data_IF_090976993373
#
_entry.id   IF_090976993373
#
_cell.length_a   1.000
_cell.length_b   1.000
_cell.length_c   1.000
_cell.angle_alpha   90.00
_cell.angle_beta   90.00
_cell.angle_gamma   90.00
#
_symmetry.space_group_name_H-M   'P 1'
#
loop_
_entity.id
_entity.type
_entity.pdbx_description
1 polymer ?
#
# COMPACT_ATOMS: atom_id res chain seq x y z
N UNK A 1 -7.44 15.34 9.15
CA UNK A 1 -7.87 14.81 10.12
C UNK A 1 -7.10 14.20 11.63
N UNK A 2 -6.77 14.37 12.52
CA UNK A 2 -6.41 13.41 13.69
C UNK A 2 -7.04 12.70 14.39
N UNK A 3 -7.18 11.19 15.00
CA UNK A 3 -8.51 10.54 15.63
C UNK A 3 -7.14 9.73 16.62
N UNK A 4 -7.39 9.43 17.42
CA UNK A 4 -7.23 8.75 18.45
C UNK A 4 -8.40 7.95 19.39
N UNK A 5 -8.82 6.89 18.40
CA UNK A 5 -9.66 5.69 18.81
C UNK A 5 -10.61 4.70 17.86
N UNK A 6 -12.02 4.46 17.81
CA UNK A 6 -12.60 3.91 17.14
C UNK A 6 -12.69 4.05 15.74
N UNK A 7 -12.23 2.87 14.56
CA UNK A 7 -12.05 3.43 13.23
C UNK A 7 -13.43 4.11 12.79
N UNK A 8 -14.39 3.40 12.76
CA UNK A 8 -15.93 4.16 12.35
C UNK A 8 -16.27 5.16 12.80
N UNK A 9 -15.49 5.61 13.91
CA UNK A 9 -15.82 7.16 14.65
C UNK A 9 -14.81 8.18 13.49
N UNK A 10 -13.37 7.48 13.56
CA UNK A 10 -12.87 8.23 12.31
C UNK A 10 -13.04 8.15 11.08
N UNK A 11 -13.50 7.38 10.40
CA UNK A 11 -14.21 7.13 9.02
C UNK A 11 -15.40 8.68 8.82
N UNK A 12 -16.15 8.59 10.24
CA UNK A 12 -17.38 9.57 10.06
C UNK A 12 -16.95 11.16 10.26
N UNK A 13 -15.38 11.02 10.59
CA UNK A 13 -14.91 12.45 10.69
C UNK A 13 -13.97 12.41 9.25
N UNK A 14 -13.52 11.67 8.85
CA UNK A 14 -13.30 11.81 7.48
C UNK A 14 -14.19 11.98 6.17
N UNK A 15 -15.22 11.22 6.58
CA UNK A 15 -16.41 11.74 5.81
C UNK A 15 -17.00 13.23 5.86
N UNK A 16 -17.10 13.52 6.55
CA UNK A 16 -17.49 15.11 7.09
C UNK A 16 -16.88 16.21 6.64
N UNK A 17 -15.82 15.94 6.53
CA UNK A 17 -14.46 16.76 6.56
C UNK A 17 -14.51 16.79 4.79
N UNK A 18 -14.09 15.56 3.85
CA UNK A 18 -14.54 15.36 2.73
C UNK A 18 -15.83 15.72 1.98
N UNK A 19 -16.83 15.80 2.72
CA UNK A 19 -18.23 16.68 2.25
C UNK A 19 -17.96 17.93 2.30
N UNK A 20 -17.62 18.67 3.56
CA UNK A 20 -16.71 20.14 3.54
C UNK A 20 -15.93 20.45 2.32
N UNK A 21 -15.28 19.60 1.56
CA UNK A 21 -14.35 20.06 0.23
C UNK A 21 -14.99 19.55 -0.77
N UNK A 22 -16.42 19.10 -1.00
CA UNK A 22 -16.73 18.96 -2.42
C UNK A 22 -17.15 17.39 -2.56
N UNK A 23 -16.99 16.62 -1.65
CA UNK A 23 -17.22 15.34 -2.02
C UNK A 23 -18.30 14.68 -3.11
N UNK A 24 -19.34 15.77 -2.78
CA UNK A 24 -20.75 15.25 -3.23
C UNK A 24 -20.27 15.96 -4.85
N UNK A 25 -19.76 16.57 -5.46
CA UNK A 25 -19.45 17.31 -6.53
C UNK A 25 -18.43 16.65 -7.46
N UNK A 26 -18.09 15.89 -6.85
CA UNK A 26 -16.02 14.94 -7.45
C UNK A 26 -16.91 13.50 -8.09
N UNK A 27 -16.61 13.37 -9.84
CA UNK A 27 -16.77 12.64 -10.17
C UNK A 27 -15.89 11.07 -9.73
N UNK A 28 -14.63 11.03 -9.48
CA UNK A 28 -14.71 10.23 -9.56
C UNK A 28 -13.46 10.31 -7.79
N UNK A 29 -13.18 9.35 -6.88
CA UNK A 29 -13.07 9.38 -5.32
C UNK A 29 -12.34 7.87 -5.16
N UNK A 30 -10.50 8.21 -4.80
CA UNK A 30 -10.04 7.21 -4.25
C UNK A 30 -9.60 7.23 -3.16
N UNK A 31 -9.62 6.23 -2.67
CA UNK A 31 -9.13 5.51 -1.09
C UNK A 31 -7.99 4.94 -1.21
N UNK A 32 -6.33 5.89 -1.32
CA UNK A 32 -5.07 5.18 -1.14
C UNK A 32 -4.47 4.80 0.23
N UNK A 33 -4.43 3.22 0.68
CA UNK A 33 -3.64 3.05 1.77
C UNK A 33 -2.87 1.90 1.50
N UNK A 34 -2.46 1.71 3.05
CA UNK A 34 -1.76 0.09 2.97
C UNK A 34 -1.62 -1.20 3.67
N UNK A 35 -3.05 -1.19 2.88
CA UNK A 35 -3.65 -2.58 3.05
C UNK A 35 -4.30 -2.83 4.28
N UNK A 36 -4.13 -2.23 5.50
CA UNK A 36 -4.87 -2.50 6.07
C UNK A 36 -6.45 -2.65 6.67
N UNK A 37 -7.12 -3.25 7.02
CA UNK A 37 -8.07 -4.52 7.11
C UNK A 37 -9.17 -2.94 7.19
N UNK A 38 -8.89 -2.46 8.22
CA UNK A 38 -10.24 -1.53 8.77
C UNK A 38 -10.41 0.08 7.94
N UNK A 39 -9.08 0.12 7.43
CA UNK A 39 -9.45 1.24 6.39
C UNK A 39 -10.13 0.78 4.98
N UNK A 40 -10.33 -0.51 4.83
CA UNK A 40 -10.85 -1.24 4.07
C UNK A 40 -12.54 -0.71 4.55
N UNK A 41 -12.63 -1.44 5.43
CA UNK A 41 -14.25 -1.03 6.12
C UNK A 41 -14.54 0.12 6.38
N UNK A 42 -13.79 0.64 6.77
CA UNK A 42 -13.94 2.36 6.87
C UNK A 42 -14.41 3.21 5.14
N UNK A 43 -13.60 2.57 4.48
CA UNK A 43 -14.21 2.97 2.81
C UNK A 43 -15.49 2.48 2.24
N UNK A 44 -15.66 1.02 2.46
CA UNK A 44 -16.95 0.21 2.06
C UNK A 44 -18.04 1.24 2.56
N UNK A 45 -17.52 1.57 4.07
CA UNK A 45 -18.84 2.31 4.95
C UNK A 45 -19.16 3.50 4.58
N UNK A 46 -18.29 4.34 4.57
CA UNK A 46 -18.20 5.86 4.48
C UNK A 46 -18.64 6.27 2.99
N UNK A 47 -17.38 5.45 2.10
CA UNK A 47 -17.11 5.89 0.69
C UNK A 47 -17.51 4.79 -0.18
N UNK A 48 -18.61 3.69 -0.08
CA UNK A 48 -18.88 3.00 -0.90
C UNK A 48 -18.61 3.42 -2.58
N UNK A 49 -18.79 4.26 -3.47
CA UNK A 49 -18.39 5.04 -4.46
C UNK A 49 -16.85 4.99 -4.88
N UNK A 50 -16.04 4.80 -3.49
CA UNK A 50 -14.63 5.04 -3.41
C UNK A 50 -13.74 4.25 -4.45
N UNK A 51 -13.06 3.96 -5.09
CA UNK A 51 -12.03 3.01 -5.49
C UNK A 51 -10.86 3.01 -4.75
N UNK A 52 -10.87 1.55 -4.33
CA UNK A 52 -9.37 1.53 -2.98
C UNK A 52 -8.16 1.13 -3.98
N UNK A 53 -7.31 1.77 -3.71
CA UNK A 53 -5.96 1.35 -4.30
C UNK A 53 -4.87 1.29 -2.60
N UNK A 54 -4.07 0.40 -3.48
CA UNK A 54 -3.47 -0.38 -2.29
C UNK A 54 -1.70 0.50 -2.73
N UNK A 55 -1.50 1.56 -1.78
CA UNK A 55 -0.29 1.84 -1.95
C UNK A 55 0.70 1.02 -2.60
N UNK A 56 1.17 1.77 -3.50
CA UNK A 56 2.60 1.08 -4.17
C UNK A 56 3.82 1.43 -3.78
N UNK A 57 4.19 2.15 -3.19
CA UNK A 57 5.51 2.05 -2.28
C UNK A 57 4.99 1.33 -0.99
N UNK A 58 4.34 0.92 -0.19
CA UNK A 58 4.06 -0.39 0.53
C UNK A 58 3.97 -1.75 -0.05
N UNK A 59 3.39 -1.66 -1.10
CA UNK A 59 3.38 -2.78 -1.79
C UNK A 59 4.50 -3.26 -2.23
N UNK A 60 5.58 -2.34 -2.46
CA UNK A 60 6.61 -2.58 -3.15
C UNK A 60 7.74 -3.18 -1.79
N UNK A 61 7.14 -1.75 -0.60
CA UNK A 61 7.88 -3.01 0.77
C UNK A 61 7.79 -4.45 0.80
N UNK A 62 6.62 -5.17 0.71
CA UNK A 62 6.52 -6.47 1.04
C UNK A 62 6.87 -7.09 -0.57
N UNK A 63 7.19 -6.55 -1.39
CA UNK A 63 8.07 -7.45 -2.83
C UNK A 63 9.63 -7.60 -1.86
N UNK A 64 9.74 -6.36 -1.83
CA UNK A 64 11.19 -6.24 -1.14
C UNK A 64 11.73 -7.12 0.02
N UNK A 65 10.43 -7.55 0.80
CA UNK A 65 10.54 -8.46 1.70
C UNK A 65 10.74 -9.99 1.32
N UNK A 66 10.26 -10.52 0.36
CA UNK A 66 10.18 -11.69 -0.53
C UNK A 66 11.80 -11.61 -0.58
N UNK A 67 11.90 -10.23 -1.57
CA UNK A 67 13.52 -10.89 -2.33
C UNK A 67 14.80 -11.00 -1.25
N UNK A 68 14.91 -10.40 -0.25
CA UNK A 68 15.35 -10.60 0.63
C UNK A 68 15.63 -11.86 1.64
N UNK A 69 14.12 -12.27 1.93
CA UNK A 69 14.27 -13.61 2.13
C UNK A 69 14.94 -14.67 1.58
N UNK A 70 14.62 -14.71 0.31
CA UNK A 70 15.23 -15.23 -0.76
C UNK A 70 16.87 -15.12 -0.82
N UNK A 71 17.34 -14.24 -0.99
CA UNK A 71 18.46 -13.64 -0.84
C UNK A 71 19.48 -12.96 0.56
N UNK A 72 19.34 -13.39 1.17
CA UNK A 72 19.45 -12.53 2.05
C UNK A 72 20.65 -12.13 2.49
N UNK A 73 21.63 -12.51 2.23
CA UNK A 73 22.92 -12.22 2.12
C UNK A 73 23.68 -11.42 0.56
N UNK A 74 22.87 -11.32 -0.13
CA UNK A 74 23.02 -10.83 -1.53
C UNK A 74 21.91 -9.72 -1.96
N UNK A 75 22.17 -8.62 -2.08
CA UNK A 75 21.37 -7.13 -2.03
C UNK A 75 21.20 -7.14 -3.89
N UNK A 76 22.07 -7.43 -4.47
CA UNK A 76 22.04 -7.29 -5.76
C UNK A 76 21.22 -8.08 -6.51
N UNK A 77 21.39 -9.58 -6.28
CA UNK A 77 20.25 -10.65 -6.23
C UNK A 77 18.84 -10.31 -6.01
N UNK A 78 18.61 -9.87 -4.49
CA UNK A 78 17.24 -9.33 -4.55
C UNK A 78 16.76 -8.25 -5.25
N UNK A 79 17.63 -6.81 -5.28
CA UNK A 79 17.16 -6.26 -6.54
C UNK A 79 17.51 -6.61 -7.51
N UNK A 80 17.63 -7.57 -8.65
CA UNK A 80 17.50 -8.16 -9.72
C UNK A 80 16.12 -8.72 -9.64
N UNK A 81 16.14 -9.59 -8.62
CA UNK A 81 14.73 -10.55 -8.37
C UNK A 81 13.36 -9.64 -8.33
N UNK A 82 13.73 -8.25 -7.36
CA UNK A 82 12.15 -7.91 -7.08
C UNK A 82 12.09 -6.38 -8.28
N UNK A 83 13.14 -5.63 -9.34
CA UNK A 83 13.09 -5.04 -10.08
C UNK A 83 11.93 -4.81 -11.40
N UNK A 84 12.19 -6.26 -11.91
CA UNK A 84 11.01 -6.80 -12.52
C UNK A 84 9.57 -6.75 -12.31
N UNK A 85 9.49 -7.33 -11.17
CA UNK A 85 8.17 -7.56 -10.61
C UNK A 85 7.77 -6.43 -10.26
N UNK A 86 8.38 -5.02 -9.59
CA UNK A 86 8.14 -3.65 -9.22
C UNK A 86 7.57 -2.95 -10.69
N UNK A 87 8.21 -3.42 -11.97
CA UNK A 87 8.31 -2.86 -13.01
C UNK A 87 6.81 -2.95 -13.86
N UNK A 88 6.29 -4.78 -13.54
CA UNK A 88 5.28 -5.38 -14.15
C UNK A 88 4.14 -4.52 -13.13
N UNK A 89 4.17 -4.72 -11.85
CA UNK A 89 3.32 -4.41 -11.25
C UNK A 89 2.64 -2.85 -11.47
N UNK A 90 3.34 -1.75 -11.46
CA UNK A 90 3.58 -0.16 -12.05
C UNK A 90 2.82 -0.45 -13.60
N UNK A 91 2.92 -1.38 -14.49
CA UNK A 91 2.50 -1.60 -16.11
C UNK A 91 1.36 -2.93 -16.00
N UNK A 92 0.66 -2.38 -15.63
CA UNK A 92 -0.46 -3.68 -15.62
C UNK A 92 -0.86 -5.02 -15.28
N UNK A 93 0.79 -5.54 -15.14
CA UNK A 93 1.40 -6.77 -15.43
C UNK A 93 0.71 -7.71 -13.58
N UNK A 94 0.24 -6.68 -13.06
CA UNK A 94 -0.54 -7.74 -11.78
C UNK A 94 -0.89 -9.17 -11.11
N UNK A 95 -1.12 -9.49 -12.43
CA UNK A 95 -1.40 -10.74 -12.54
C UNK A 95 0.01 -11.79 -12.90
N UNK A 96 1.01 -11.31 -13.43
CA UNK A 96 2.16 -11.72 -13.15
C UNK A 96 3.03 -11.80 -12.16
N UNK A 97 3.02 -11.01 -11.73
CA UNK A 97 3.44 -10.77 -10.17
C UNK A 97 2.82 -12.21 -9.04
N UNK A 98 1.36 -12.02 -9.11
CA UNK A 98 0.31 -12.50 -8.51
C UNK A 98 1.03 -14.01 -8.39
N UNK A 99 1.26 -14.44 -9.87
CA UNK A 99 1.74 -16.18 -10.31
C UNK A 99 3.26 -16.26 -9.95
N UNK A 100 3.98 -15.05 -9.69
CA UNK A 100 4.98 -15.32 -9.29
C UNK A 100 5.33 -16.03 -7.75
N UNK A 101 4.51 -14.95 -7.20
CA UNK A 101 4.21 -15.28 -5.67
C UNK A 101 3.81 -16.74 -5.52
N UNK A 102 2.79 -16.85 -6.13
CA UNK A 102 2.36 -18.35 -6.33
C UNK A 102 3.21 -19.79 -6.57
N UNK A 103 3.95 -19.72 -7.49
CA UNK A 103 4.92 -20.54 -7.87
C UNK A 103 6.28 -20.25 -6.74
N UNK A 104 6.27 -19.49 -5.94
CA UNK A 104 7.78 -19.33 -5.42
C UNK A 104 7.94 -20.89 -4.22
N UNK A 105 6.63 -21.26 -4.03
CA UNK A 105 7.40 -22.41 -2.71
C UNK A 105 7.87 -23.56 -3.93
N UNK A 106 7.01 -23.51 -4.86
CA UNK A 106 7.10 -24.90 -6.22
C UNK A 106 8.76 -24.32 -6.45
N UNK A 107 9.44 -23.70 -6.80
CA UNK A 107 10.46 -23.30 -7.12
C UNK A 107 11.46 -22.79 -5.78
N UNK A 108 11.23 -23.10 -4.64
CA UNK A 108 11.85 -22.95 -3.73
C UNK A 108 12.33 -24.70 -3.44
N UNK A 109 11.41 -25.83 -3.37
CA UNK A 109 11.61 -27.06 -3.39
C UNK A 109 12.71 -27.82 -4.38
N UNK A 110 11.79 -27.28 -5.50
CA UNK A 110 13.01 -27.38 -6.78
C UNK A 110 14.55 -27.25 -7.13
N UNK A 111 14.74 -26.41 -5.66
CA UNK A 111 15.83 -26.16 -5.07
C UNK A 111 16.70 -26.70 -4.29
N UNK A 112 15.90 -27.35 -3.86
CA UNK A 112 16.28 -27.80 -2.37
C UNK A 112 16.22 -26.97 -0.92
N UNK A 113 15.80 -25.87 -1.84
CA UNK A 113 15.45 -24.59 -0.44
C UNK A 113 14.56 -24.77 0.54
N UNK A 114 14.37 -24.41 1.60
CA UNK A 114 13.43 -24.16 2.88
C UNK A 114 12.59 -22.78 2.01
N UNK A 115 11.20 -22.97 1.89
CA UNK A 115 10.25 -21.98 1.63
C UNK A 115 10.45 -20.77 3.28
N UNK A 116 10.95 -19.54 3.05
CA UNK A 116 10.79 -18.85 3.78
C UNK A 116 9.51 -18.19 4.45
N UNK A 117 9.18 -18.17 5.53
CA UNK A 117 7.71 -18.20 6.25
C UNK A 117 7.11 -16.57 5.80
N UNK A 118 8.41 -15.70 5.06
CA UNK A 118 7.75 -14.25 4.45
C UNK A 118 7.47 -14.50 2.76
N UNK A 119 7.97 -15.51 2.23
CA UNK A 119 6.99 -16.13 0.86
C UNK A 119 5.54 -16.11 1.45
N UNK A 120 5.03 -17.30 1.87
CA UNK A 120 4.01 -17.85 2.07
C UNK A 120 2.87 -16.04 2.77
N UNK A 121 3.50 -15.67 3.88
CA UNK A 121 2.70 -14.68 4.56
C UNK A 121 2.59 -13.22 3.28
N UNK A 122 3.76 -12.61 2.48
CA UNK A 122 3.29 -11.95 1.84
C UNK A 122 2.50 -12.61 0.10
N UNK A 123 2.44 -13.55 -0.25
CA UNK A 123 1.94 -14.38 -0.88
C UNK A 123 0.34 -14.10 -0.93
N UNK A 124 0.13 -14.54 0.18
CA UNK A 124 -1.31 -14.23 0.79
C UNK A 124 -2.03 -12.57 1.29
N UNK A 125 -0.96 -12.08 1.45
CA UNK A 125 -1.17 -10.30 1.45
C UNK A 125 -1.27 -9.70 0.43
N UNK A 126 -0.55 -10.56 -0.97
CA UNK A 126 -0.59 -9.88 -2.60
C UNK A 126 -2.16 -10.38 -2.92
N UNK A 127 -2.57 -11.69 -2.63
CA UNK A 127 -4.04 -12.31 -3.22
C UNK A 127 -4.99 -11.60 -2.58
N UNK A 128 -4.66 -11.09 -1.13
CA UNK A 128 -6.07 -10.71 -0.16
C UNK A 128 -6.37 -9.27 -1.05
N UNK A 129 -4.91 -8.56 -1.89
CA UNK A 129 -5.35 -7.27 -1.96
C UNK A 129 -4.87 -6.90 -3.79
N UNK A 130 -5.27 -8.28 -4.60
CA UNK A 130 -5.18 -8.44 -5.60
C UNK A 130 -5.96 -7.00 -6.54
N UNK A 131 -7.19 -7.00 -5.71
CA UNK A 131 -8.76 -5.98 -6.30
C UNK A 131 -8.13 -4.49 -6.16
N UNK A 132 -7.05 -4.29 -5.70
CA UNK A 132 -6.35 -2.83 -5.16
C UNK A 132 -5.11 -2.66 -5.89
N UNK A 133 -5.35 -3.18 -6.82
CA UNK A 133 -3.13 -3.52 -7.61
C UNK A 133 -3.46 -2.38 -8.59
N UNK A 134 -4.02 -2.27 -9.23
CA UNK A 134 -4.00 -1.84 -10.98
C UNK A 134 -3.73 -0.57 -11.11
N UNK A 135 -2.50 -0.65 -10.67
CA UNK A 135 -2.03 1.07 -10.95
C UNK A 135 -1.85 1.46 -12.22
N UNK A 136 -1.98 1.11 -13.13
CA UNK A 136 -1.73 1.63 -15.07
C UNK A 136 -2.84 2.31 -14.96
N UNK A 137 -3.85 1.80 -14.60
CA UNK A 137 -5.67 1.92 -14.84
C UNK A 137 -5.63 2.82 -14.01
N UNK A 138 -5.41 3.01 -12.61
CA UNK A 138 -5.50 4.22 -12.05
C UNK A 138 -4.85 5.43 -12.23
N UNK A 139 -3.62 5.59 -12.93
CA UNK A 139 -2.68 6.18 -12.94
C UNK A 139 -3.35 6.96 -14.05
N UNK A 140 -4.00 5.93 -15.43
CA UNK A 140 -4.59 6.64 -16.38
C UNK A 140 -5.98 7.48 -15.66
N UNK A 141 -6.63 7.14 -14.82
CA UNK A 141 -7.29 8.09 -14.16
C UNK A 141 -6.94 9.35 -13.21
N UNK A 142 -5.63 9.71 -13.46
CA UNK A 142 -5.18 10.83 -12.82
C UNK A 142 -5.20 10.35 -11.29
N UNK A 143 -5.56 9.45 -10.85
CA UNK A 143 -5.13 8.55 -9.05
C UNK A 143 -3.59 8.45 -8.98
N UNK A 144 -3.39 9.29 -7.51
CA UNK A 144 -2.08 8.98 -6.80
C UNK A 144 -2.05 7.50 -6.60
N UNK A 145 -0.96 6.81 -7.03
CA UNK A 145 -0.79 5.25 -6.98
C UNK A 145 0.06 5.45 -5.55
N UNK A 146 0.68 6.47 -5.01
CA UNK A 146 0.88 6.26 -3.90
C UNK A 146 0.88 7.19 -2.62
N UNK A 147 1.03 6.85 -1.45
CA UNK A 147 0.94 8.28 -0.41
C UNK A 147 2.01 9.02 0.10
N UNK A 148 2.73 9.30 -1.60
CA UNK A 148 4.44 9.73 -0.93
C UNK A 148 3.79 11.30 -0.89
N UNK A 149 2.74 12.24 -1.57
CA UNK A 149 2.23 13.16 -0.81
C UNK A 149 1.83 13.33 0.25
N UNK A 150 1.30 12.54 0.97
CA UNK A 150 0.96 12.55 2.29
C UNK A 150 1.71 11.93 3.75
N UNK A 151 3.28 11.53 3.13
CA UNK A 151 4.05 10.74 3.75
C UNK A 151 5.06 12.51 3.91
N UNK A 152 5.12 12.97 2.76
CA UNK A 152 6.18 14.13 2.99
C UNK A 152 5.54 15.44 3.81
N UNK A 153 4.61 15.49 4.05
CA UNK A 153 3.22 16.39 4.99
C UNK A 153 3.23 15.76 6.05
N UNK A 154 3.28 14.19 6.62
CA UNK A 154 3.53 14.04 7.82
C UNK A 154 5.06 14.23 8.23
N UNK A 155 6.03 13.77 7.24
CA UNK A 155 7.58 14.11 7.82
C UNK A 155 7.43 15.96 7.62
N UNK A 156 6.71 16.63 7.35
CA UNK A 156 6.71 18.22 7.47
C UNK A 156 5.89 18.32 8.92
N UNK A 157 5.47 17.90 9.27
CA UNK A 157 4.30 18.06 10.16
C UNK A 157 4.95 17.52 11.40
N UNK A 158 5.88 16.67 11.69
CA UNK A 158 6.22 15.82 12.47
C UNK A 158 7.83 16.88 12.61
N UNK A 159 8.30 17.19 11.47
CA UNK A 159 9.31 18.23 11.68
C UNK A 159 8.99 19.61 12.46
N UNK A 160 7.87 20.18 12.44
CA UNK A 160 7.80 20.96 13.56
C UNK A 160 7.74 20.81 14.56
N UNK A 161 6.56 19.90 14.81
CA UNK A 161 6.15 19.37 16.11
C UNK A 161 7.46 18.68 16.97
N UNK A 162 8.55 18.07 16.37
CA UNK A 162 9.57 17.68 17.20
C UNK A 162 10.62 17.80 17.09
N UNK A 163 10.67 19.27 16.63
CA UNK A 163 12.15 20.54 16.96
C UNK A 163 12.35 20.56 18.38
N UNK A 164 13.47 20.16 18.72
CA UNK A 164 14.21 21.13 19.84
C UNK A 164 13.46 22.15 20.26
N UNK A 165 13.27 22.52 21.28
CA UNK A 165 12.76 23.97 21.88
C UNK A 165 11.36 24.39 21.22
N UNK A 166 10.59 24.06 21.05
CA UNK A 166 9.38 24.33 20.42
C UNK A 166 8.57 23.83 21.15
N UNK A 167 7.59 25.09 22.28
CA UNK A 167 6.93 25.27 23.53
C UNK A 167 5.46 25.23 22.72
N UNK A 168 4.43 24.25 22.90
CA UNK A 168 3.22 24.36 22.21
C UNK A 168 2.35 24.81 23.58
N UNK A 169 1.55 26.39 23.55
CA UNK A 169 0.51 26.51 25.11
C UNK A 169 -0.16 25.92 24.50
N UNK A 170 -1.02 25.57 25.90
CA UNK A 170 -2.46 24.74 25.50
C UNK A 170 -3.72 25.29 25.32
#
# INVERSE_FOLDING_TARGET
>A
VAWQGEPLEFGRRVQAEARRRGLAQTQAVFVVADGSVWIWKVQQDRFGRAQGVLDFYHASQHLWTVARALHPQDEAAARAWVEPLLSQLRHGQEKGVLQTLEDLPAWCVRRRRAVPPEVERERDYFQSHREHMHYEAMAARGCPVGSGAMESFCAQMQGRFKRCGQFWSA
#
